data_IF_616663904015
#
_entry.id   IF_616663904015
#
_cell.length_a   1.000
_cell.length_b   1.000
_cell.length_c   1.000
_cell.angle_alpha   90.00
_cell.angle_beta   90.00
_cell.angle_gamma   90.00
#
_symmetry.space_group_name_H-M   'P 1'
#
loop_
_entity.id
_entity.type
_entity.pdbx_description
1 polymer ?
#
# COMPACT_ATOMS: atom_id res chain seq x y z
N UNK A 1 -25.82 -4.96 55.49
CA UNK A 1 -26.84 -5.01 54.51
C UNK A 1 -26.12 -4.20 53.49
N UNK A 2 -25.08 -3.28 54.48
CA UNK A 2 -23.88 -2.50 53.50
C UNK A 2 -22.61 -3.20 53.29
N UNK A 3 -22.56 -4.14 53.99
CA UNK A 3 -21.07 -4.88 53.97
C UNK A 3 -21.12 -6.07 52.52
N UNK A 4 -22.75 -6.66 52.76
CA UNK A 4 -22.76 -7.66 52.00
C UNK A 4 -23.11 -7.30 50.35
N UNK A 5 -23.60 -5.78 50.57
CA UNK A 5 -24.10 -5.44 48.57
C UNK A 5 -22.29 -5.34 48.64
N UNK A 6 -21.28 -4.48 49.32
CA UNK A 6 -19.68 -4.57 49.46
C UNK A 6 -19.29 -5.44 48.20
N UNK A 7 -19.11 -6.66 49.29
CA UNK A 7 -18.69 -7.74 48.70
C UNK A 7 -19.20 -8.51 47.70
N UNK A 8 -20.64 -8.36 47.35
CA UNK A 8 -21.12 -8.80 46.00
C UNK A 8 -20.47 -8.33 44.57
N UNK A 9 -20.55 -6.13 45.00
CA UNK A 9 -19.89 -5.47 43.95
C UNK A 9 -18.59 -6.25 43.48
N UNK A 10 -17.70 -6.35 44.66
CA UNK A 10 -16.27 -6.58 44.63
C UNK A 10 -16.11 -8.62 43.77
N UNK A 11 -16.97 -9.17 44.50
CA UNK A 11 -16.20 -10.52 43.21
C UNK A 11 -17.51 -10.19 42.06
N UNK A 12 -18.19 -9.66 41.61
CA UNK A 12 -18.56 -9.17 40.24
C UNK A 12 -17.53 -8.46 39.24
N UNK A 13 -16.76 -7.71 40.02
CA UNK A 13 -15.46 -6.50 39.40
C UNK A 13 -14.74 -7.79 39.03
N UNK A 14 -14.49 -8.59 40.20
CA UNK A 14 -13.03 -9.75 39.94
C UNK A 14 -13.36 -10.55 38.98
N UNK A 15 -14.83 -10.86 38.82
CA UNK A 15 -15.17 -12.07 38.04
C UNK A 15 -15.44 -11.84 36.83
N UNK A 16 -15.61 -10.47 36.26
CA UNK A 16 -15.56 -9.75 34.69
C UNK A 16 -14.08 -9.54 34.70
N UNK A 17 -13.07 -9.18 35.46
CA UNK A 17 -11.54 -9.24 35.32
C UNK A 17 -10.97 -10.51 35.39
N UNK A 18 -11.78 -11.41 35.44
CA UNK A 18 -10.78 -12.93 35.54
C UNK A 18 -11.50 -13.43 33.51
N UNK A 19 -12.55 -12.67 33.38
CA UNK A 19 -12.86 -12.79 31.83
C UNK A 19 -12.71 -11.94 30.75
N UNK A 20 -11.91 -11.25 31.10
CA UNK A 20 -10.65 -10.11 29.99
C UNK A 20 -9.76 -11.17 29.62
N UNK A 21 -9.90 -12.58 29.16
CA UNK A 21 -8.94 -13.15 28.67
C UNK A 21 -8.76 -12.54 27.29
N UNK A 22 -7.41 -11.59 27.80
CA UNK A 22 -7.01 -11.20 26.41
C UNK A 22 -6.52 -12.02 25.40
N UNK A 23 -7.19 -11.65 23.94
CA UNK A 23 -6.86 -12.48 22.89
C UNK A 23 -5.42 -13.55 22.64
N UNK A 24 -6.08 -15.20 23.06
CA UNK A 24 -4.41 -15.82 23.45
C UNK A 24 -4.27 -15.93 21.94
N UNK A 25 -2.88 -15.77 21.39
CA UNK A 25 -2.51 -15.55 20.06
C UNK A 25 -2.30 -17.06 20.15
N UNK A 26 -3.20 -17.39 19.59
CA UNK A 26 -3.17 -19.13 19.32
C UNK A 26 -2.08 -20.03 18.16
N UNK A 27 -1.56 -18.98 17.35
CA UNK A 27 -0.24 -19.30 16.64
C UNK A 27 -0.27 -20.60 16.06
N UNK A 28 -1.42 -20.73 15.68
CA UNK A 28 -2.07 -21.78 14.25
C UNK A 28 -1.14 -22.38 13.54
N UNK A 29 -0.78 -21.52 12.77
CA UNK A 29 0.04 -21.64 11.42
C UNK A 29 1.65 -22.07 12.33
N UNK A 30 2.31 -21.35 13.21
CA UNK A 30 3.30 -22.21 13.63
C UNK A 30 3.03 -23.66 14.50
N UNK A 31 2.12 -23.84 14.82
CA UNK A 31 1.44 -25.70 15.26
C UNK A 31 1.23 -26.25 14.49
N UNK A 32 1.02 -25.87 13.40
CA UNK A 32 0.05 -27.21 12.07
C UNK A 32 0.91 -26.79 10.83
N UNK A 33 1.51 -26.00 10.58
CA UNK A 33 2.68 -26.11 9.52
C UNK A 33 4.24 -26.73 9.69
N UNK A 34 4.27 -27.96 9.19
CA UNK A 34 5.12 -28.17 8.70
C UNK A 34 6.41 -27.06 7.73
N UNK A 35 7.37 -26.93 8.30
CA UNK A 35 8.24 -25.95 7.39
C UNK A 35 8.58 -26.58 5.96
N UNK A 36 9.03 -27.54 6.24
CA UNK A 36 9.29 -28.59 4.76
C UNK A 36 8.17 -28.33 3.94
N UNK A 37 6.50 -28.90 4.12
CA UNK A 37 5.56 -29.09 3.07
C UNK A 37 4.73 -27.81 3.31
N UNK A 38 5.46 -26.89 3.83
CA UNK A 38 5.18 -25.39 3.20
C UNK A 38 6.34 -25.27 2.50
N UNK A 39 7.45 -24.88 2.33
CA UNK A 39 8.31 -24.44 1.30
C UNK A 39 8.24 -25.74 0.62
N UNK A 40 7.59 -27.03 0.23
CA UNK A 40 7.96 -27.76 -0.89
C UNK A 40 6.46 -27.40 -1.88
N UNK A 41 5.71 -26.93 -0.97
CA UNK A 41 4.07 -26.30 -1.75
C UNK A 41 4.13 -24.86 -1.95
N UNK A 42 5.38 -24.44 -2.17
CA UNK A 42 5.87 -23.20 -2.71
C UNK A 42 5.99 -23.04 -4.08
N UNK A 43 5.37 -22.24 -4.72
CA UNK A 43 5.69 -21.91 -5.93
C UNK A 43 6.90 -21.26 -6.39
N UNK A 44 8.14 -21.48 -6.50
CA UNK A 44 9.62 -21.28 -6.85
C UNK A 44 10.16 -21.08 -7.83
N UNK A 45 10.69 -19.99 -8.61
CA UNK A 45 11.28 -19.70 -9.68
C UNK A 45 10.27 -20.17 -10.70
N UNK A 46 9.32 -20.33 -10.39
CA UNK A 46 7.66 -20.04 -11.64
C UNK A 46 6.93 -18.88 -11.67
N UNK A 47 6.55 -18.25 -12.75
CA UNK A 47 5.69 -17.90 -13.30
C UNK A 47 4.35 -18.16 -12.43
N UNK A 48 3.68 -16.91 -11.81
CA UNK A 48 2.82 -17.43 -10.63
C UNK A 48 1.81 -16.16 -10.93
N UNK A 49 2.15 -15.45 -11.89
CA UNK A 49 1.26 -14.38 -12.46
C UNK A 49 0.53 -14.24 -13.12
N UNK A 50 -1.08 -14.81 -13.56
CA UNK A 50 -1.35 -15.13 -14.96
C UNK A 50 -1.29 -14.29 -16.09
N UNK A 51 -0.78 -12.88 -16.04
CA UNK A 51 -0.91 -12.16 -17.63
C UNK A 51 0.31 -11.99 -18.39
N UNK A 52 0.58 -11.22 -19.32
CA UNK A 52 1.26 -11.44 -20.05
C UNK A 52 2.72 -11.24 -19.70
N UNK A 53 3.90 -11.36 -19.74
CA UNK A 53 4.98 -10.57 -19.47
C UNK A 53 5.04 -9.29 -20.47
N UNK A 54 5.86 -8.25 -19.89
CA UNK A 54 6.01 -6.61 -20.46
C UNK A 54 6.44 -6.95 -21.75
N UNK A 55 7.26 -7.89 -22.67
CA UNK A 55 7.87 -8.19 -23.57
C UNK A 55 6.84 -8.52 -24.67
N UNK A 56 5.97 -9.30 -23.89
CA UNK A 56 4.61 -10.14 -24.74
C UNK A 56 3.62 -9.44 -25.30
N UNK A 57 3.79 -8.74 -26.27
CA UNK A 57 2.96 -7.73 -26.55
C UNK A 57 2.00 -8.13 -27.47
N UNK A 58 2.04 -9.18 -27.92
CA UNK A 58 0.38 -9.74 -28.54
C UNK A 58 -0.03 -10.64 -27.25
N UNK A 59 0.33 -11.21 -26.27
CA UNK A 59 -0.62 -11.08 -25.19
C UNK A 59 -1.37 -10.45 -24.31
N UNK A 60 -0.36 -9.15 -24.27
CA UNK A 60 -1.26 -7.20 -24.22
C UNK A 60 -2.36 -7.58 -24.99
N UNK A 61 -1.99 -7.50 -26.01
CA UNK A 61 -3.25 -7.19 -27.24
C UNK A 61 -3.83 -7.85 -26.97
N UNK A 62 -4.13 -9.13 -27.25
CA UNK A 62 -5.26 -10.07 -26.59
C UNK A 62 -5.74 -9.74 -25.22
N UNK A 63 -5.23 -9.62 -24.37
CA UNK A 63 -5.74 -9.70 -22.77
C UNK A 63 -6.30 -8.16 -22.89
N UNK A 64 -6.09 -6.86 -23.15
CA UNK A 64 -6.79 -5.56 -23.02
C UNK A 64 -7.84 -5.56 -24.37
N UNK A 65 -8.09 -6.25 -25.71
CA UNK A 65 -8.60 -6.50 -26.46
C UNK A 65 -9.05 -4.94 -27.09
N UNK A 66 -10.55 -4.58 -26.63
CA UNK A 66 -11.11 -3.77 -27.11
C UNK A 66 -10.66 -2.20 -26.21
N UNK A 67 -10.42 -2.40 -25.18
CA UNK A 67 -10.04 -1.38 -24.00
C UNK A 67 -8.39 -0.85 -24.32
N UNK A 68 -7.70 -1.55 -25.21
CA UNK A 68 -6.19 -1.26 -25.39
C UNK A 68 -6.13 0.34 -25.53
N UNK A 69 -6.70 0.65 -26.73
CA UNK A 69 -6.76 2.56 -27.03
C UNK A 69 -7.15 3.39 -26.03
N UNK A 70 -8.46 2.74 -24.90
CA UNK A 70 -8.72 3.40 -23.65
C UNK A 70 -7.99 3.82 -23.19
N UNK A 71 -6.91 2.58 -22.42
CA UNK A 71 -5.79 3.07 -21.53
C UNK A 71 -4.79 3.82 -21.60
N UNK A 72 -4.59 3.23 -23.04
CA UNK A 72 -3.23 4.13 -23.95
C UNK A 72 -3.77 5.91 -23.82
N UNK A 73 -4.79 6.38 -24.18
CA UNK A 73 -5.46 7.58 -24.67
C UNK A 73 -5.69 7.94 -23.00
N UNK A 74 -5.98 7.51 -22.21
CA UNK A 74 -5.97 7.99 -20.47
C UNK A 74 -4.76 8.18 -19.64
N UNK A 75 -3.82 7.41 -20.26
CA UNK A 75 -2.43 7.73 -20.16
C UNK A 75 -1.55 8.97 -20.22
N UNK A 76 -2.02 9.27 -21.78
CA UNK A 76 -1.39 10.47 -22.56
C UNK A 76 -2.00 11.50 -21.76
N UNK A 77 -3.30 11.67 -20.94
CA UNK A 77 -3.61 12.57 -20.51
C UNK A 77 -3.01 12.99 -19.25
N UNK A 78 -1.95 12.52 -18.79
CA UNK A 78 -1.18 13.02 -18.03
C UNK A 78 0.49 12.46 -18.09
N UNK A 79 1.30 12.82 -19.53
CA UNK A 79 2.34 12.64 -20.16
C UNK A 79 2.72 13.81 -19.00
N UNK A 80 2.12 15.36 -19.14
CA UNK A 80 2.50 16.72 -18.26
C UNK A 80 1.68 17.03 -17.61
N UNK A 81 1.61 15.35 -16.42
CA UNK A 81 1.17 15.71 -15.14
C UNK A 81 1.68 16.48 -14.22
N UNK A 82 1.12 17.46 -13.77
CA UNK A 82 2.03 18.14 -12.58
C UNK A 82 1.65 17.42 -11.30
N UNK A 83 2.92 16.24 -10.37
CA UNK A 83 2.57 15.89 -9.43
C UNK A 83 2.23 17.13 -8.04
N UNK A 84 1.06 16.46 -7.33
CA UNK A 84 0.52 17.23 -6.39
C UNK A 84 1.77 16.69 -5.01
N UNK A 85 1.69 17.78 -4.10
CA UNK A 85 2.63 17.24 -2.87
C UNK A 85 1.62 17.46 -2.31
N UNK A 86 1.44 16.34 -1.04
CA UNK A 86 0.74 16.23 0.31
C UNK A 86 1.39 17.16 1.29
N UNK A 87 1.06 18.19 1.68
CA UNK A 87 1.64 19.17 2.78
C UNK A 87 1.16 18.54 4.13
N UNK A 88 2.26 19.07 5.36
CA UNK A 88 1.89 18.63 6.61
C UNK A 88 0.94 19.47 7.40
N UNK A 89 0.41 20.54 6.39
CA UNK A 89 -1.54 21.08 6.96
C UNK A 89 -2.30 20.34 6.37
N UNK A 90 -2.70 19.38 5.37
CA UNK A 90 -3.32 18.89 5.05
C UNK A 90 -3.28 17.60 5.49
N UNK A 91 -2.08 17.17 6.16
CA UNK A 91 -2.26 15.76 7.11
C UNK A 91 -3.11 16.42 8.59
N UNK A 92 -3.04 17.69 8.99
CA UNK A 92 -3.16 18.21 10.13
C UNK A 92 -4.91 18.72 10.07
N UNK A 93 -5.25 19.04 8.83
CA UNK A 93 -6.83 19.54 8.88
C UNK A 93 -7.39 18.51 8.91
N UNK A 94 -7.48 17.14 8.81
CA UNK A 94 -8.18 16.14 9.35
C UNK A 94 -8.66 16.76 11.01
N UNK A 95 -7.50 16.56 11.97
CA UNK A 95 -7.63 17.19 12.81
C UNK A 95 -8.35 18.37 13.16
N UNK A 96 -8.02 19.18 12.80
CA UNK A 96 -8.92 20.64 13.15
C UNK A 96 -10.42 20.95 12.43
N UNK A 97 -10.49 20.13 11.35
CA UNK A 97 -12.20 20.45 10.78
C UNK A 97 -12.84 19.09 10.64
N UNK A 98 -11.64 17.71 11.11
CA UNK A 98 -12.67 16.60 10.21
C UNK A 98 -12.62 15.87 8.99
N UNK A 99 -11.69 17.30 8.15
CA UNK A 99 -11.94 17.01 6.63
C UNK A 99 -10.72 16.01 6.42
N UNK A 100 -11.47 15.14 5.67
CA UNK A 100 -10.70 13.77 5.00
C UNK A 100 -9.80 14.37 3.51
N UNK A 101 -10.90 15.04 2.96
CA UNK A 101 -10.38 15.34 1.53
C UNK A 101 -9.84 16.69 1.31
N UNK A 102 -9.26 17.39 1.92
CA UNK A 102 -7.61 18.14 2.06
C UNK A 102 -6.70 17.05 1.34
N UNK A 103 -6.46 15.85 2.34
CA UNK A 103 -5.15 15.28 2.35
C UNK A 103 -5.17 14.25 1.29
N UNK A 104 -6.67 13.50 1.13
CA UNK A 104 -6.94 12.36 0.40
C UNK A 104 -7.21 12.51 -1.31
N UNK A 105 -7.38 14.08 -1.33
CA UNK A 105 -7.75 14.22 -2.78
C UNK A 105 -6.56 14.46 -3.66
N UNK A 106 -5.44 15.50 -2.94
CA UNK A 106 -4.19 15.29 -3.80
C UNK A 106 -3.10 14.11 -3.89
N UNK A 107 -3.32 13.01 -2.69
CA UNK A 107 -2.91 11.60 -2.90
C UNK A 107 -3.85 11.09 -3.85
N UNK A 108 -4.94 10.94 -3.87
CA UNK A 108 -5.84 10.26 -4.72
C UNK A 108 -5.35 10.51 -6.29
N UNK A 109 -5.36 11.60 -6.68
CA UNK A 109 -5.03 12.38 -7.98
C UNK A 109 -3.92 11.62 -8.34
N UNK A 110 -2.75 11.76 -7.33
CA UNK A 110 -1.55 11.44 -8.04
C UNK A 110 -1.34 9.67 -8.02
N UNK A 111 -2.07 9.05 -7.47
CA UNK A 111 -2.79 7.48 -7.32
C UNK A 111 -3.19 7.07 -8.71
N UNK A 112 -4.36 7.70 -9.27
CA UNK A 112 -5.12 7.79 -10.44
C UNK A 112 -3.84 7.57 -12.18
N UNK A 113 -3.43 8.79 -11.81
CA UNK A 113 -2.91 9.32 -12.81
C UNK A 113 -1.38 8.25 -12.84
N UNK A 114 -0.77 8.25 -11.78
CA UNK A 114 -0.19 6.70 -11.95
C UNK A 114 -0.12 5.74 -12.38
N UNK A 115 -1.41 5.23 -11.92
CA UNK A 115 -2.09 3.97 -12.27
C UNK A 115 -2.37 4.26 -13.56
N UNK A 116 -3.03 5.39 -14.31
CA UNK A 116 -3.09 5.70 -15.55
C UNK A 116 -2.53 5.33 -16.67
N UNK A 117 -1.49 5.82 -16.16
CA UNK A 117 0.49 6.31 -17.12
C UNK A 117 1.14 4.62 -17.44
N UNK A 118 0.64 3.76 -15.82
CA UNK A 118 1.32 2.39 -15.77
C UNK A 118 0.60 1.75 -16.54
N UNK A 119 -0.98 1.91 -16.55
CA UNK A 119 -1.71 1.08 -17.47
C UNK A 119 -1.48 1.15 -19.00
N UNK A 120 -1.10 2.43 -19.18
CA UNK A 120 -0.57 3.10 -20.85
C UNK A 120 0.45 2.25 -20.81
N UNK A 121 1.43 2.05 -20.31
CA UNK A 121 2.56 1.44 -20.74
C UNK A 121 2.55 -0.06 -20.88
N UNK A 122 2.15 -0.19 -20.46
CA UNK A 122 1.26 -2.19 -20.36
C UNK A 122 0.70 -2.35 -21.49
N UNK A 123 0.15 -1.40 -21.90
CA UNK A 123 -0.82 -1.29 -22.95
C UNK A 123 0.20 -1.15 -24.65
N UNK A 124 0.62 -0.21 -24.55
CA UNK A 124 1.51 0.52 -26.11
C UNK A 124 3.23 -0.59 -25.60
N UNK A 125 3.67 -0.73 -24.45
CA UNK A 125 5.07 -1.30 -24.74
C UNK A 125 6.33 -0.40 -24.98
N UNK A 126 5.85 0.82 -25.06
CA UNK A 126 6.91 1.68 -26.49
C UNK A 126 7.89 2.80 -25.06
N UNK A 127 7.78 2.54 -23.99
CA UNK A 127 8.62 3.78 -23.03
C UNK A 127 8.06 5.01 -22.54
N UNK A 128 7.03 5.05 -23.64
CA UNK A 128 7.37 6.96 -23.28
C UNK A 128 6.60 7.39 -22.27
N UNK A 129 5.76 7.27 -21.36
CA UNK A 129 5.07 7.26 -20.31
C UNK A 129 6.08 6.64 -18.97
N UNK A 130 7.50 6.17 -19.05
CA UNK A 130 8.27 5.26 -18.45
C UNK A 130 8.71 6.77 -17.01
N UNK A 131 9.52 7.72 -18.31
CA UNK A 131 9.77 8.83 -17.27
C UNK A 131 8.44 9.59 -16.25
N UNK A 132 7.21 9.62 -16.55
CA UNK A 132 6.21 10.38 -15.63
C UNK A 132 5.88 8.96 -14.72
N UNK A 133 5.69 8.08 -14.97
CA UNK A 133 5.61 6.50 -13.91
C UNK A 133 6.61 6.77 -12.95
N UNK A 134 8.41 7.17 -13.18
CA UNK A 134 9.50 7.34 -12.72
C UNK A 134 8.68 8.33 -11.83
N UNK A 135 8.72 9.64 -12.34
CA UNK A 135 8.34 10.58 -11.31
C UNK A 135 7.20 10.33 -10.14
N UNK A 136 6.36 9.53 -10.60
CA UNK A 136 4.88 9.16 -9.75
C UNK A 136 5.56 8.44 -8.28
N UNK A 137 6.90 7.40 -8.55
CA UNK A 137 7.13 6.10 -8.04
C UNK A 137 7.66 7.23 -6.95
N UNK A 138 8.91 8.36 -7.74
CA UNK A 138 9.37 9.14 -6.69
C UNK A 138 9.24 9.81 -5.63
N UNK A 139 7.79 10.64 -6.13
CA UNK A 139 7.34 11.40 -5.06
C UNK A 139 6.37 10.59 -4.11
N UNK A 140 6.22 9.12 -4.43
CA UNK A 140 4.79 8.65 -3.42
C UNK A 140 6.44 7.98 -2.51
N UNK A 141 7.24 7.62 -2.83
CA UNK A 141 8.90 7.34 -1.87
C UNK A 141 9.33 8.65 -1.29
N UNK A 142 8.76 9.49 -1.42
CA UNK A 142 8.78 11.08 -0.71
C UNK A 142 7.90 11.36 0.03
N UNK A 143 7.02 10.77 0.50
CA UNK A 143 5.54 11.11 1.21
C UNK A 143 6.35 10.67 2.48
N UNK A 144 5.85 11.12 3.45
CA UNK A 144 6.37 10.49 4.61
C UNK A 144 5.14 9.61 5.03
N UNK A 145 4.23 9.57 5.41
CA UNK A 145 3.21 8.04 5.10
C UNK A 145 2.73 7.95 3.81
N UNK A 146 1.59 6.91 3.63
CA UNK A 146 0.90 6.67 2.54
C UNK A 146 -0.21 5.91 3.49
N UNK A 147 -0.13 6.31 4.55
CA UNK A 147 -1.36 6.03 5.12
C UNK A 147 -2.36 7.54 4.91
N UNK A 148 -3.62 7.57 5.17
CA UNK A 148 -4.82 8.29 5.38
C UNK A 148 -4.89 8.90 6.00
N UNK A 149 -4.98 10.16 6.69
CA UNK A 149 -4.66 11.43 7.55
C UNK A 149 -5.74 10.93 8.79
N UNK A 150 -6.88 10.07 8.31
CA UNK A 150 -7.80 10.04 9.35
C UNK A 150 -7.86 8.09 9.90
N UNK A 151 -6.86 7.94 9.16
CA UNK A 151 -6.24 6.49 10.02
C UNK A 151 -5.04 6.37 11.01
N UNK A 152 -4.37 7.63 10.44
CA UNK A 152 -3.31 8.03 11.59
C UNK A 152 -3.51 7.98 12.94
N UNK A 153 -4.53 8.00 13.09
CA UNK A 153 -4.68 7.63 15.07
C UNK A 153 -4.98 6.34 15.65
N UNK A 154 -4.14 5.19 14.30
CA UNK A 154 -3.54 3.64 14.70
C UNK A 154 -2.12 4.21 15.13
N UNK A 155 -1.07 5.12 15.17
CA UNK A 155 -0.18 5.23 15.49
C UNK A 155 0.21 5.14 17.16
N UNK A 156 1.13 4.66 17.71
CA UNK A 156 1.41 4.86 18.93
C UNK A 156 0.82 6.00 19.81
N UNK A 157 1.71 7.30 19.24
CA UNK A 157 1.60 8.48 19.50
C UNK A 157 0.00 9.00 19.53
N UNK A 158 -0.39 8.47 18.34
CA UNK A 158 -1.72 8.78 17.87
C UNK A 158 -1.99 10.35 16.89
N UNK A 159 -3.32 10.61 16.98
CA UNK A 159 -3.39 11.99 15.84
C UNK A 159 -3.30 11.59 14.86
N UNK A 160 -3.37 12.86 14.00
CA UNK A 160 -3.65 12.64 12.50
C UNK A 160 -2.03 13.37 11.45
N UNK A 161 -1.01 13.22 12.26
CA UNK A 161 0.27 14.05 12.03
C UNK A 161 0.87 12.59 11.50
N UNK A 162 1.60 12.75 10.32
CA UNK A 162 2.53 10.99 10.37
C UNK A 162 4.09 10.97 10.89
N UNK A 163 3.96 10.25 11.64
CA UNK A 163 5.66 9.82 11.75
C UNK A 163 6.10 8.95 10.42
N UNK A 164 7.52 9.20 10.69
CA UNK A 164 8.42 8.84 9.65
C UNK A 164 8.81 7.49 10.46
N UNK A 165 8.88 7.62 11.33
CA UNK A 165 9.56 6.22 11.89
C UNK A 165 8.34 5.09 12.79
N UNK A 166 7.29 5.47 12.45
CA UNK A 166 6.05 4.47 12.52
C UNK A 166 5.16 4.45 11.40
N UNK A 167 5.22 3.68 10.89
CA UNK A 167 4.39 3.26 9.53
C UNK A 167 3.05 2.78 9.67
N UNK A 168 1.98 3.20 9.19
CA UNK A 168 0.54 2.60 9.66
C UNK A 168 0.33 1.47 8.46
N UNK A 169 -0.40 0.89 8.55
CA UNK A 169 -1.16 0.12 7.04
C UNK A 169 -2.67 0.35 6.93
N UNK A 170 -3.00 0.59 6.42
CA UNK A 170 -4.50 0.91 6.42
C UNK A 170 -5.09 0.52 4.69
N UNK A 171 -6.44 0.94 3.93
CA UNK A 171 -6.69 1.01 3.37
C UNK A 171 -5.80 1.60 2.26
N UNK A 172 -5.53 2.96 1.96
CA UNK A 172 -4.87 3.62 1.10
C UNK A 172 -3.38 4.04 1.29
N UNK A 173 -2.42 3.23 1.90
CA UNK A 173 -1.49 2.59 2.11
C UNK A 173 -1.21 1.35 1.36
N UNK A 174 -2.45 0.07 1.79
CA UNK A 174 -2.39 -1.14 1.16
C UNK A 174 -3.18 -1.09 -0.25
N UNK A 175 -3.37 -0.43 -0.77
CA UNK A 175 -4.30 0.12 -2.42
C UNK A 175 -2.94 0.70 -3.27
N UNK A 176 -2.00 1.65 -2.76
CA UNK A 176 -1.22 2.44 -3.17
C UNK A 176 0.07 1.20 -3.20
N UNK A 177 0.04 0.57 -2.24
CA UNK A 177 1.77 -0.88 -2.15
C UNK A 177 1.60 -1.56 -2.98
N UNK A 178 0.27 -1.98 -3.61
CA UNK A 178 -0.47 -3.28 -4.69
C UNK A 178 0.33 -2.34 -5.91
N UNK A 179 -0.40 -1.40 -6.29
CA UNK A 179 -0.01 -0.76 -7.51
C UNK A 179 1.59 -0.32 -7.92
N UNK A 180 1.97 0.23 -6.42
CA UNK A 180 3.36 0.31 -6.47
C UNK A 180 4.35 -1.19 -7.04
N UNK A 181 3.62 -2.29 -6.34
CA UNK A 181 4.36 -3.65 -6.33
C UNK A 181 3.85 -3.86 -7.65
N UNK A 182 2.77 -3.78 -8.35
CA UNK A 182 2.93 -4.41 -9.93
C UNK A 182 3.72 -3.18 -10.78
N UNK A 183 3.72 -1.85 -10.43
CA UNK A 183 4.87 -1.75 -11.29
C UNK A 183 6.72 -1.96 -10.81
N UNK A 184 6.68 -1.94 -9.92
CA UNK A 184 8.47 -3.10 -9.70
C UNK A 184 7.99 -4.08 -10.30
N UNK A 185 7.20 -4.99 -10.45
CA UNK A 185 7.03 -6.46 -10.92
C UNK A 185 7.32 -6.34 -12.59
N UNK A 186 6.29 -4.98 -12.82
CA UNK A 186 6.90 -5.37 -14.68
C UNK A 186 7.96 -4.32 -15.19
N UNK A 187 8.35 -2.99 -14.15
CA UNK A 187 8.84 -2.02 -14.77
C UNK A 187 10.10 -2.43 -14.29
N UNK A 188 10.33 -2.81 -13.15
CA UNK A 188 11.96 -3.13 -12.50
C UNK A 188 13.18 -3.36 -13.98
N UNK A 189 13.03 -3.71 -14.59
CA UNK A 189 14.15 -4.00 -16.18
C UNK A 189 14.10 -2.42 -16.95
N UNK A 190 13.09 -1.61 -16.71
CA UNK A 190 12.95 -0.81 -17.90
C UNK A 190 13.69 0.62 -16.83
N UNK A 191 13.28 0.59 -15.18
CA UNK A 191 14.24 1.60 -14.28
C UNK A 191 15.33 0.99 -14.26
N UNK A 192 15.68 -0.07 -14.10
CA UNK A 192 17.51 -0.15 -14.10
C UNK A 192 18.49 -0.03 -15.12
N UNK A 193 17.11 0.17 -16.47
CA UNK A 193 18.14 0.64 -17.53
C UNK A 193 18.01 2.22 -17.37
N UNK A 194 17.60 2.94 -16.78
CA UNK A 194 17.16 4.68 -16.62
C UNK A 194 18.68 4.85 -15.25
N UNK A 195 18.43 4.02 -14.54
CA UNK A 195 19.08 3.90 -13.00
C UNK A 195 18.83 3.08 -11.99
N UNK A 196 19.73 2.09 -11.73
CA UNK A 196 18.83 0.83 -10.79
C UNK A 196 18.93 1.50 -9.47
N UNK A 197 19.35 2.99 -8.72
CA UNK A 197 18.46 3.60 -7.40
C UNK A 197 16.78 3.40 -7.68
N UNK A 198 16.37 3.64 -8.77
CA UNK A 198 14.88 4.15 -8.84
C UNK A 198 13.96 2.74 -8.28
N UNK A 199 14.51 1.64 -8.96
CA UNK A 199 13.81 0.40 -8.34
C UNK A 199 14.34 -0.34 -6.92
N UNK A 200 15.91 -0.35 -6.60
CA UNK A 200 16.20 -0.05 -4.98
C UNK A 200 15.35 1.11 -4.15
N UNK A 201 14.96 1.71 -4.08
CA UNK A 201 14.27 2.62 -3.52
C UNK A 201 12.53 2.64 -3.78
N UNK A 202 12.07 2.02 -4.71
CA UNK A 202 10.87 1.68 -4.76
C UNK A 202 10.98 0.30 -3.46
N UNK A 203 11.55 -0.61 -4.05
CA UNK A 203 11.88 -2.02 -3.42
C UNK A 203 12.02 -1.74 -2.08
N UNK A 204 12.71 -0.90 -1.20
CA UNK A 204 12.98 -0.63 0.05
C UNK A 204 11.71 0.01 0.39
N UNK A 205 10.96 1.14 0.24
CA UNK A 205 10.21 1.84 0.57
C UNK A 205 8.70 0.44 1.17
N UNK A 206 8.49 -0.36 -0.34
CA UNK A 206 7.84 -1.14 0.25
C UNK A 206 7.65 -2.37 1.30
N UNK A 207 9.28 -2.66 1.19
CA UNK A 207 9.56 -3.01 2.29
C UNK A 207 9.34 -2.64 3.91
N UNK A 208 9.94 -2.08 4.27
CA UNK A 208 10.10 -0.82 5.32
C UNK A 208 9.08 -0.38 5.63
N UNK A 209 7.70 0.12 4.67
CA UNK A 209 6.58 0.50 5.10
C UNK A 209 5.21 -0.28 5.09
N UNK A 210 5.47 -1.40 4.29
CA UNK A 210 4.39 -2.72 4.59
C UNK A 210 5.17 -3.84 5.18
N UNK A 211 5.90 -4.52 4.30
CA UNK A 211 6.27 -5.86 4.65
C UNK A 211 6.58 -5.99 6.13
N UNK A 212 7.69 -5.25 6.46
CA UNK A 212 8.47 -4.89 7.76
C UNK A 212 7.21 -4.58 9.22
N UNK A 213 6.11 -3.45 8.81
CA UNK A 213 5.32 -3.10 9.41
C UNK A 213 4.38 -4.11 9.71
N UNK A 214 3.91 -5.20 8.85
CA UNK A 214 3.00 -5.66 9.02
C UNK A 214 3.48 -7.27 9.25
N UNK A 215 4.92 -7.80 9.24
CA UNK A 215 4.93 -9.04 10.42
C UNK A 215 5.76 -8.51 11.61
#
# INVERSE_FOLDING_TARGET
>A
MRTQRFITIVCLLLWTVAHLHAYEKRNLLQKEADFEKVKSALIMGQKWVPYPDYSDRAGWDKFLGDYKEDYIRKGECFLDYEWKIVKATDYLEYGRSGSRTIMESPFGKNNSALGSLFMAEMAEGKGRFIDQIINGVFVSCEMTSWALSAHLGLQKIGGCFPSNEEHVIDLGSGNLASQLSWIYYYLKPSFDKVNPLISKRLRHELQVRILDTYM
#
